data_IF_780789695083
#
_entry.id   IF_780789695083
#
_cell.length_a   1.000
_cell.length_b   1.000
_cell.length_c   1.000
_cell.angle_alpha   90.00
_cell.angle_beta   90.00
_cell.angle_gamma   90.00
#
_symmetry.space_group_name_H-M   'P 1'
#
loop_
_entity.id
_entity.type
_entity.pdbx_description
1 polymer ?
#
# COMPACT_ATOMS: atom_id res chain seq x y z
N UNK A 1 -6.17 -0.59 1.02
CA UNK A 1 -6.46 0.63 1.98
C UNK A 1 -7.38 0.65 3.35
N UNK A 2 -7.08 -0.38 4.30
CA UNK A 2 -8.11 -0.47 5.72
C UNK A 2 -8.86 0.42 6.44
N UNK A 3 -8.56 1.43 5.98
CA UNK A 3 -9.31 2.83 6.54
C UNK A 3 -9.62 3.37 5.20
N UNK A 4 -10.38 4.01 4.96
CA UNK A 4 -11.07 4.94 3.81
C UNK A 4 -10.72 5.63 3.69
N UNK A 5 -10.85 7.25 2.44
CA UNK A 5 -10.35 8.30 2.24
C UNK A 5 -11.35 9.16 3.40
N UNK A 6 -12.76 8.66 3.03
CA UNK A 6 -13.44 9.40 3.94
C UNK A 6 -13.47 9.38 5.47
N UNK A 7 -13.36 7.90 5.56
CA UNK A 7 -12.99 7.79 7.38
C UNK A 7 -11.68 8.55 7.92
N UNK A 8 -10.54 8.29 6.89
CA UNK A 8 -9.15 9.44 7.21
C UNK A 8 -9.64 10.99 7.46
N UNK A 9 -10.32 11.41 6.63
CA UNK A 9 -11.35 12.75 6.59
C UNK A 9 -11.36 13.25 8.12
N UNK A 10 -12.56 12.19 8.32
CA UNK A 10 -13.34 12.06 9.69
C UNK A 10 -12.55 11.71 10.77
N UNK A 11 -10.99 11.43 10.46
CA UNK A 11 -10.45 11.47 11.75
C UNK A 11 -9.30 12.56 11.93
N UNK A 12 -8.67 13.19 10.87
CA UNK A 12 -8.22 14.47 10.86
C UNK A 12 -8.87 15.18 11.20
N UNK A 13 -10.17 16.44 10.60
CA UNK A 13 -11.09 16.99 11.30
C UNK A 13 -11.79 16.75 12.82
N UNK A 14 -11.33 15.36 12.96
CA UNK A 14 -11.41 14.88 14.53
C UNK A 14 -10.10 16.01 15.50
N UNK A 15 -9.41 16.59 15.07
CA UNK A 15 -8.02 16.89 15.46
C UNK A 15 -7.19 15.92 15.94
N UNK A 16 -6.90 14.30 15.24
CA UNK A 16 -6.79 13.30 15.39
C UNK A 16 -5.44 13.16 14.65
N UNK A 17 -4.05 12.60 15.09
CA UNK A 17 -2.87 12.33 14.52
C UNK A 17 -3.08 10.74 14.22
N UNK A 18 -3.22 10.32 13.15
CA UNK A 18 -2.97 8.62 12.93
C UNK A 18 -1.83 8.32 12.44
N UNK A 19 -1.09 7.08 13.31
CA UNK A 19 0.51 6.75 12.60
C UNK A 19 0.31 5.47 12.36
N UNK A 20 0.60 4.59 11.38
CA UNK A 20 0.23 3.49 11.14
C UNK A 20 1.57 2.73 11.90
N UNK A 21 1.53 1.66 13.06
CA UNK A 21 2.05 1.03 13.29
C UNK A 21 3.12 -0.15 12.76
N UNK A 22 2.28 -0.99 12.54
CA UNK A 22 1.95 -2.03 10.53
C UNK A 22 1.30 -1.75 10.22
N UNK A 23 0.95 -2.62 9.39
CA UNK A 23 -0.26 -2.84 8.22
C UNK A 23 -1.60 -3.13 8.50
N UNK A 24 -1.60 -3.74 9.79
CA UNK A 24 -2.70 -3.56 10.78
C UNK A 24 -3.34 -2.99 11.64
N UNK A 25 -2.45 -2.28 12.16
CA UNK A 25 -2.39 -1.44 13.64
C UNK A 25 -1.96 -0.06 13.43
N UNK A 26 -2.83 1.19 14.27
CA UNK A 26 -2.73 2.76 14.43
C UNK A 26 -2.81 2.88 15.49
N UNK A 27 -1.58 3.75 15.60
CA UNK A 27 -1.84 4.37 17.15
C UNK A 27 -2.62 5.82 16.69
N UNK A 28 -3.69 6.04 17.32
CA UNK A 28 -4.28 7.63 17.41
C UNK A 28 -3.79 8.53 18.19
N UNK A 29 -4.17 9.99 18.39
CA UNK A 29 -3.05 10.57 19.22
C UNK A 29 -3.93 11.70 19.15
N UNK A 30 -4.20 12.12 20.10
CA UNK A 30 -4.96 13.90 20.40
C UNK A 30 -4.15 14.36 21.65
N UNK A 31 -3.60 15.25 21.63
CA UNK A 31 -2.38 16.14 22.47
C UNK A 31 -1.92 14.90 23.05
N UNK A 32 -2.03 14.75 24.79
CA UNK A 32 -1.58 13.80 25.42
C UNK A 32 -2.47 12.81 25.57
N UNK A 33 -3.61 11.93 24.97
CA UNK A 33 -4.28 10.60 24.78
C UNK A 33 -4.12 10.04 23.33
N UNK A 34 -3.44 8.98 23.81
CA UNK A 34 -2.93 8.05 22.95
C UNK A 34 -3.57 6.56 23.31
N UNK A 35 -3.85 6.31 22.00
CA UNK A 35 -4.79 4.86 21.50
C UNK A 35 -4.08 4.02 20.92
N UNK A 36 -3.49 2.99 20.69
CA UNK A 36 -3.45 1.68 19.72
C UNK A 36 -3.93 0.72 19.60
N UNK A 37 -4.67 0.89 18.05
CA UNK A 37 -5.74 -0.11 17.95
C UNK A 37 -5.58 -0.76 16.57
N UNK A 38 -5.97 -2.36 16.78
CA UNK A 38 -5.81 -3.01 15.31
C UNK A 38 -7.14 -2.67 14.71
N UNK A 39 -6.76 -2.19 13.20
CA UNK A 39 -7.99 -1.68 12.13
C UNK A 39 -8.56 -2.86 11.12
N UNK A 40 -10.02 -3.24 11.54
CA UNK A 40 -10.28 -4.17 11.00
C UNK A 40 -12.14 -3.78 10.42
N UNK A 41 -11.42 -3.54 9.33
CA UNK A 41 -12.27 -3.29 7.97
C UNK A 41 -13.19 -4.16 7.44
N UNK A 42 -14.75 -4.07 6.94
CA UNK A 42 -15.88 -5.69 6.42
C UNK A 42 -16.39 -4.72 5.25
N UNK A 43 -16.47 -4.98 4.12
CA UNK A 43 -17.87 -4.68 3.19
C UNK A 43 -18.95 -5.02 3.49
N UNK A 44 -19.23 -6.15 4.70
CA UNK A 44 -20.04 -6.93 4.89
C UNK A 44 -20.55 -5.91 6.04
N UNK A 45 -22.35 -5.69 5.91
CA UNK A 45 -23.27 -5.69 7.36
C UNK A 45 -22.72 -6.85 8.38
N UNK A 46 -22.51 -6.27 9.29
CA UNK A 46 -22.25 -7.90 10.25
C UNK A 46 -23.33 -7.19 11.62
N UNK A 47 -23.06 -8.73 12.55
CA UNK A 47 -24.32 -9.04 13.53
C UNK A 47 -23.37 -9.11 15.06
N UNK A 48 -24.00 -8.99 15.86
CA UNK A 48 -23.81 -9.06 17.01
C UNK A 48 -22.59 -10.21 17.01
N UNK A 49 -23.12 -11.36 16.56
CA UNK A 49 -22.18 -13.11 16.29
C UNK A 49 -20.84 -12.64 16.03
N UNK A 50 -20.83 -11.80 15.03
CA UNK A 50 -19.83 -11.45 14.51
C UNK A 50 -18.55 -10.57 14.96
N UNK A 51 -19.16 -9.76 16.11
CA UNK A 51 -18.47 -9.16 16.94
C UNK A 51 -17.88 -10.07 18.43
N UNK A 52 -18.56 -11.15 18.34
CA UNK A 52 -18.15 -11.88 19.51
C UNK A 52 -16.89 -13.19 19.07
N UNK A 53 -17.01 -13.41 17.25
CA UNK A 53 -16.09 -14.16 17.05
C UNK A 53 -14.92 -13.13 16.57
N UNK A 54 -15.21 -11.82 16.43
CA UNK A 54 -14.06 -11.12 16.17
C UNK A 54 -13.25 -10.95 17.94
N UNK A 55 -14.20 -10.66 18.26
CA UNK A 55 -13.61 -10.74 20.09
C UNK A 55 -12.80 -12.08 20.41
N UNK A 56 -13.11 -13.29 19.81
CA UNK A 56 -12.49 -13.77 20.40
C UNK A 56 -11.01 -14.35 19.38
N UNK A 57 -11.02 -13.73 17.81
CA UNK A 57 -9.56 -13.90 16.98
C UNK A 57 -8.47 -12.77 17.72
N UNK A 58 -9.71 -11.51 18.15
CA UNK A 58 -8.48 -10.15 18.58
C UNK A 58 -8.57 -10.01 20.19
N UNK A 59 -7.80 -10.10 20.84
CA UNK A 59 -7.90 -9.72 22.44
C UNK A 59 -7.01 -8.07 22.70
N UNK A 60 -6.52 -7.76 21.57
CA UNK A 60 -6.63 -6.22 21.73
C UNK A 60 -7.51 -5.32 21.21
N UNK A 61 -7.88 -3.94 21.36
CA UNK A 61 -8.56 -2.95 20.91
C UNK A 61 -8.43 -3.23 19.51
N UNK A 62 -9.40 -2.73 18.81
CA UNK A 62 -10.11 -2.49 17.66
C UNK A 62 -11.04 -1.41 16.96
N UNK A 63 -10.26 -0.93 15.73
CA UNK A 63 -10.93 -0.20 15.09
C UNK A 63 -11.89 -0.53 14.09
N UNK A 64 -13.01 -0.99 13.85
CA UNK A 64 -13.84 -1.56 13.33
C UNK A 64 -14.28 -0.31 12.18
N UNK A 65 -14.43 -0.57 11.00
CA UNK A 65 -14.64 0.22 10.17
C UNK A 65 -15.60 -0.56 8.83
N UNK A 66 -16.72 0.25 9.19
CA UNK A 66 -17.65 -0.89 8.13
C UNK A 66 -18.79 0.25 7.10
N UNK A 67 -19.57 -0.38 6.54
CA UNK A 67 -20.36 0.34 5.97
C UNK A 67 -21.72 0.70 6.84
N UNK A 68 -22.32 -0.05 7.54
CA UNK A 68 -23.68 0.15 8.73
C UNK A 68 -23.16 -0.84 9.79
N UNK A 69 -23.80 0.15 10.89
CA UNK A 69 -23.78 -0.75 12.16
C UNK A 69 -25.43 -0.69 12.80
N UNK A 70 -25.88 -1.69 12.96
CA UNK A 70 -27.03 -1.41 14.02
C UNK A 70 -27.23 -0.96 15.39
N UNK A 71 -27.63 -1.04 16.02
CA UNK A 71 -27.81 -0.19 17.72
C UNK A 71 -27.08 -1.36 18.41
N UNK A 72 -27.51 -2.78 17.98
CA UNK A 72 -27.10 -3.67 18.47
C UNK A 72 -25.70 -4.40 18.44
N UNK A 73 -24.93 -4.18 17.13
CA UNK A 73 -23.54 -3.93 16.69
C UNK A 73 -23.14 -2.80 17.42
N UNK A 74 -23.35 -1.80 17.65
CA UNK A 74 -22.99 -0.66 17.90
C UNK A 74 -22.54 -0.95 19.41
N UNK A 75 -23.30 -1.25 20.53
CA UNK A 75 -23.27 -1.80 21.89
C UNK A 75 -22.15 -3.22 22.03
N UNK A 76 -22.18 -4.25 21.07
CA UNK A 76 -21.60 -4.74 21.18
C UNK A 76 -20.08 -4.87 21.13
N UNK A 77 -19.76 -3.56 20.38
CA UNK A 77 -18.89 -2.73 19.94
C UNK A 77 -18.02 -2.11 20.98
N UNK A 78 -19.06 -1.50 21.65
CA UNK A 78 -18.88 -0.54 22.51
C UNK A 78 -18.46 -1.68 23.94
N UNK A 79 -19.31 -2.20 24.11
CA UNK A 79 -19.49 -3.44 25.39
C UNK A 79 -18.18 -4.59 25.33
N UNK A 80 -17.07 -4.50 24.00
CA UNK A 80 -15.87 -4.97 23.85
C UNK A 80 -14.81 -3.86 24.10
N UNK A 81 -14.63 -2.80 24.45
CA UNK A 81 -14.05 -1.54 24.73
C UNK A 81 -13.64 -0.99 23.75
N UNK A 82 -14.31 -1.59 22.16
CA UNK A 82 -13.81 -1.20 20.82
C UNK A 82 -14.13 -0.14 20.32
N UNK A 83 -13.82 0.71 18.97
CA UNK A 83 -13.68 1.87 18.54
C UNK A 83 -14.56 1.31 17.29
N UNK A 84 -15.56 2.16 16.53
CA UNK A 84 -15.87 1.70 15.31
C UNK A 84 -16.28 3.07 14.46
N UNK A 85 -15.87 2.62 13.47
CA UNK A 85 -16.71 3.97 12.45
C UNK A 85 -17.79 3.17 11.52
N UNK A 86 -18.89 3.68 11.31
CA UNK A 86 -19.84 3.57 10.32
C UNK A 86 -19.37 4.66 9.28
N UNK A 87 -18.64 4.13 7.87
CA UNK A 87 -18.52 4.65 6.67
C UNK A 87 -19.42 4.39 5.59
N UNK A 88 -20.89 5.06 6.11
CA UNK A 88 -21.91 4.99 4.91
C UNK A 88 -21.99 5.50 3.23
N UNK A 89 -20.09 5.89 3.18
CA UNK A 89 -19.71 6.35 1.97
C UNK A 89 -20.05 8.53 2.06
N UNK A 90 -21.51 8.91 2.26
CA UNK A 90 -21.51 10.34 2.77
C UNK A 90 -21.48 10.90 3.76
N UNK A 91 -21.25 9.83 4.92
CA UNK A 91 -21.09 10.32 6.31
C UNK A 91 -20.92 9.34 7.06
N UNK A 92 -19.72 9.58 7.87
CA UNK A 92 -18.45 8.92 8.65
C UNK A 92 -18.86 9.25 9.50
N UNK A 93 -19.57 8.27 10.76
CA UNK A 93 -20.03 8.68 11.79
C UNK A 93 -19.33 7.60 12.76
N UNK A 94 -19.18 7.72 14.51
CA UNK A 94 -18.49 6.50 15.24
C UNK A 94 -18.00 7.20 16.19
N UNK A 95 -17.56 6.26 16.76
CA UNK A 95 -16.98 6.32 18.24
C UNK A 95 -15.44 5.69 18.56
N UNK A 96 -14.85 6.08 19.18
CA UNK A 96 -13.32 6.16 19.36
C UNK A 96 -13.37 5.79 20.94
N UNK A 97 -12.64 4.73 21.18
CA UNK A 97 -12.32 4.93 22.70
C UNK A 97 -10.74 4.98 23.12
N UNK A 98 -10.71 6.48 23.40
CA UNK A 98 -9.76 6.81 23.81
C UNK A 98 -8.90 7.06 24.82
N UNK A 99 -8.10 6.11 25.63
CA UNK A 99 -7.66 6.35 26.90
C UNK A 99 -8.78 6.14 27.34
N UNK A 100 -9.73 4.78 27.42
CA UNK A 100 -11.01 4.77 27.77
C UNK A 100 -12.52 6.02 28.09
N UNK A 101 -12.00 7.08 27.49
CA UNK A 101 -13.22 7.58 27.06
C UNK A 101 -14.12 7.64 25.79
N UNK A 102 -15.02 7.88 25.53
CA UNK A 102 -15.38 8.12 24.10
C UNK A 102 -15.32 9.14 23.93
N UNK A 103 -15.16 9.15 22.50
CA UNK A 103 -14.97 10.34 21.49
C UNK A 103 -15.77 10.01 20.28
N UNK A 104 -16.84 11.24 20.28
CA UNK A 104 -17.92 10.70 18.89
C UNK A 104 -16.94 11.68 17.68
N UNK A 105 -16.90 10.77 16.73
CA UNK A 105 -16.97 10.97 15.42
C UNK A 105 -17.31 11.72 14.30
N UNK A 106 -17.54 12.80 13.83
CA UNK A 106 -18.80 13.42 12.77
C UNK A 106 -18.36 14.40 12.08
N UNK A 107 -18.05 13.85 10.48
CA UNK A 107 -17.90 15.17 9.46
C UNK A 107 -19.23 15.07 8.44
N UNK A 108 -19.13 16.32 7.97
CA UNK A 108 -20.01 16.75 7.05
C UNK A 108 -19.48 16.21 6.11
N UNK A 109 -19.91 16.47 4.74
CA UNK A 109 -20.09 16.26 3.28
C UNK A 109 -17.97 16.44 2.39
N UNK A 110 -18.29 15.13 1.50
CA UNK A 110 -17.46 15.09 0.28
C UNK A 110 -17.66 13.99 -0.71
N UNK A 111 -16.96 13.90 -1.71
CA UNK A 111 -17.49 13.70 -2.91
C UNK A 111 -17.25 11.73 -2.89
N UNK A 112 -17.47 11.06 -3.60
CA UNK A 112 -18.07 9.89 -4.30
C UNK A 112 -16.49 9.19 -5.02
N UNK A 113 -16.54 7.75 -5.32
CA UNK A 113 -17.24 6.53 -4.53
C UNK A 113 -16.10 5.75 -4.58
N UNK A 114 -16.21 4.40 -4.76
CA UNK A 114 -17.08 3.32 -4.76
C UNK A 114 -17.36 2.30 -3.92
N UNK A 115 -17.80 0.96 -4.64
CA UNK A 115 -18.89 0.04 -3.76
C UNK A 115 -17.55 -1.12 -3.60
N UNK A 116 -16.79 -1.45 -2.71
CA UNK A 116 -15.77 -2.42 -1.87
C UNK A 116 -16.68 -3.85 -2.15
N UNK A 117 -15.95 -4.13 -3.36
CA UNK A 117 -16.27 -5.98 -3.47
C UNK A 117 -15.85 -7.06 -2.04
N UNK A 118 -15.91 -7.26 -1.36
CA UNK A 118 -14.99 -8.33 -0.55
C UNK A 118 -13.50 -9.12 -1.75
N UNK A 119 -12.51 -8.48 -1.67
CA UNK A 119 -11.51 -9.29 -1.94
C UNK A 119 -11.78 -10.87 -1.43
N UNK A 120 -10.90 -11.50 -1.89
CA UNK A 120 -10.29 -12.94 -1.39
C UNK A 120 -9.25 -12.62 -0.95
N UNK A 121 -8.71 -13.53 -0.53
CA UNK A 121 -7.06 -13.44 0.39
C UNK A 121 -5.71 -13.05 -1.01
N UNK A 122 -5.85 -12.08 -1.36
CA UNK A 122 -5.00 -11.45 -2.20
C UNK A 122 -3.62 -12.55 -2.55
N UNK A 123 -3.23 -13.02 -3.57
CA UNK A 123 -2.51 -14.01 -4.20
C UNK A 123 -1.02 -13.31 -4.00
N UNK A 124 -0.38 -12.83 -3.24
CA UNK A 124 0.67 -12.46 -3.30
C UNK A 124 1.77 -12.57 -3.51
N UNK A 125 1.99 -13.64 -3.55
CA UNK A 125 3.24 -14.84 -4.01
C UNK A 125 2.95 -14.79 -5.74
N UNK A 126 1.73 -15.05 -6.10
CA UNK A 126 1.45 -14.77 -7.49
C UNK A 126 2.16 -13.26 -8.29
N UNK A 127 1.56 -12.09 -7.71
CA UNK A 127 2.16 -10.91 -8.03
C UNK A 127 3.66 -10.59 -7.88
N UNK A 128 4.40 -11.21 -6.90
CA UNK A 128 4.88 -11.28 -6.44
C UNK A 128 6.09 -11.95 -7.28
N UNK A 129 5.73 -12.93 -7.91
CA UNK A 129 6.46 -13.97 -9.19
C UNK A 129 6.30 -13.25 -10.68
N UNK A 130 5.41 -12.78 -10.51
CA UNK A 130 5.38 -11.69 -11.95
C UNK A 130 6.63 -10.77 -11.94
N UNK A 131 6.23 -9.81 -10.85
CA UNK A 131 6.98 -9.19 -10.61
C UNK A 131 8.46 -9.10 -10.94
N UNK A 132 9.05 -10.15 -9.99
CA UNK A 132 10.06 -10.64 -10.20
C UNK A 132 10.53 -11.11 -11.54
N UNK A 133 9.81 -11.42 -12.07
CA UNK A 133 10.02 -12.17 -13.68
C UNK A 133 9.96 -11.37 -14.14
N UNK A 134 9.54 -10.42 -14.20
CA UNK A 134 9.40 -8.77 -15.29
C UNK A 134 11.02 -8.24 -15.08
N UNK A 135 11.53 -8.14 -13.68
CA UNK A 135 12.46 -7.77 -13.76
C UNK A 135 14.10 -8.95 -14.30
N UNK A 136 13.57 -9.99 -13.72
CA UNK A 136 14.56 -11.28 -13.86
C UNK A 136 13.87 -12.15 -14.72
N UNK A 137 14.28 -12.16 -16.17
CA UNK A 137 13.76 -13.15 -17.33
C UNK A 137 14.83 -14.67 -16.66
N UNK A 138 14.45 -15.61 -16.97
CA UNK A 138 14.79 -16.87 -17.16
C UNK A 138 15.15 -17.34 -15.72
N UNK A 139 14.26 -16.84 -14.61
CA UNK A 139 14.33 -17.02 -13.25
C UNK A 139 14.00 -18.85 -13.41
N UNK A 140 15.19 -19.70 -12.41
CA UNK A 140 14.37 -21.09 -11.73
C UNK A 140 13.28 -20.71 -10.89
N UNK A 141 12.89 -21.87 -10.93
CA UNK A 141 11.82 -22.03 -9.50
C UNK A 141 12.33 -21.58 -8.53
N UNK A 142 13.77 -22.46 -7.98
CA UNK A 142 14.43 -22.26 -6.56
C UNK A 142 14.71 -20.46 -6.39
N UNK A 143 14.98 -19.85 -7.51
CA UNK A 143 15.89 -18.78 -7.38
C UNK A 143 14.21 -17.35 -7.51
N UNK A 144 13.46 -18.11 -7.68
CA UNK A 144 11.84 -17.47 -7.65
C UNK A 144 11.30 -17.51 -5.99
N UNK A 145 11.63 -18.81 -5.67
CA UNK A 145 11.09 -19.06 -4.42
C UNK A 145 11.96 -18.53 -3.38
N UNK A 146 13.21 -18.04 -3.19
CA UNK A 146 14.13 -17.60 -2.86
C UNK A 146 13.35 -16.09 -2.71
N UNK A 147 13.39 -14.98 -4.06
CA UNK A 147 12.61 -13.82 -4.31
C UNK A 147 11.27 -13.80 -4.33
N UNK A 148 10.51 -14.56 -3.86
CA UNK A 148 9.10 -14.31 -3.24
C UNK A 148 8.77 -14.68 -1.99
N UNK A 149 9.75 -15.28 -1.47
CA UNK A 149 9.98 -15.68 -0.08
C UNK A 149 8.98 -16.81 0.27
N UNK A 150 8.41 -17.71 -0.31
CA UNK A 150 7.56 -18.82 -0.77
C UNK A 150 8.12 -19.64 -1.28
N UNK A 151 7.31 -21.31 -0.55
CA UNK A 151 7.77 -22.70 -0.76
C UNK A 151 7.51 -22.75 -2.63
N UNK A 152 8.33 -23.75 -3.05
CA UNK A 152 8.66 -24.27 -4.05
C UNK A 152 7.33 -24.41 -5.04
N UNK A 153 6.93 -25.52 -3.90
CA UNK A 153 5.54 -25.55 -4.28
C UNK A 153 4.61 -24.74 -4.82
N UNK A 154 4.47 -23.72 -4.23
CA UNK A 154 3.75 -22.43 -3.82
C UNK A 154 3.78 -21.70 -5.36
N UNK A 155 5.40 -21.86 -5.25
CA UNK A 155 6.23 -21.08 -6.88
C UNK A 155 5.57 -22.02 -7.93
N UNK A 156 5.57 -23.50 -8.14
CA UNK A 156 4.42 -24.18 -9.53
C UNK A 156 3.69 -24.09 -9.43
N UNK A 157 2.32 -23.99 -8.63
CA UNK A 157 0.93 -23.64 -8.41
C UNK A 157 0.95 -22.63 -9.54
N UNK A 158 1.68 -21.18 -9.01
CA UNK A 158 1.43 -19.62 -9.01
C UNK A 158 1.76 -19.84 -10.44
N UNK A 159 3.05 -20.42 -11.17
CA UNK A 159 3.66 -20.66 -12.46
C UNK A 159 2.51 -20.90 -13.27
N UNK A 160 1.63 -22.37 -12.86
CA UNK A 160 1.16 -22.84 -14.14
C UNK A 160 -0.19 -21.99 -13.61
N UNK A 161 -1.15 -21.14 -12.62
CA UNK A 161 -1.95 -20.23 -13.08
C UNK A 161 -1.54 -19.22 -13.86
N UNK A 162 -0.71 -18.82 -13.57
CA UNK A 162 -0.18 -17.44 -14.66
C UNK A 162 0.32 -17.60 -16.26
N UNK A 163 0.54 -19.30 -16.65
CA UNK A 163 0.98 -20.02 -17.67
C UNK A 163 -0.29 -20.08 -18.80
N UNK A 164 -1.57 -20.70 -17.88
CA UNK A 164 -2.75 -21.01 -17.90
C UNK A 164 -3.46 -19.85 -18.48
N UNK A 165 -2.91 -18.48 -17.92
CA UNK A 165 -3.12 -17.19 -18.80
C UNK A 165 -2.30 -16.24 -19.70
N UNK A 166 -1.57 -17.51 -20.36
CA UNK A 166 -0.74 -17.10 -21.50
C UNK A 166 0.57 -15.71 -20.82
N UNK A 167 0.55 -15.72 -19.82
CA UNK A 167 1.48 -14.26 -19.24
C UNK A 167 3.13 -14.98 -18.58
N UNK A 168 3.11 -16.01 -18.54
CA UNK A 168 4.68 -16.50 -18.23
C UNK A 168 4.43 -18.16 -19.21
N UNK A 169 5.94 -18.44 -19.97
CA UNK A 169 6.08 -20.48 -20.02
C UNK A 169 7.73 -20.03 -20.23
N UNK A 170 7.94 -21.52 -19.88
CA UNK A 170 9.14 -22.50 -19.27
C UNK A 170 10.22 -22.32 -20.50
N UNK A 171 11.25 -21.84 -19.95
CA UNK A 171 12.31 -22.16 -21.41
C UNK A 171 13.62 -23.44 -20.71
N UNK A 172 14.16 -23.71 -21.50
CA UNK A 172 15.59 -24.81 -20.69
C UNK A 172 16.02 -23.84 -19.70
N UNK A 173 16.08 -22.57 -19.57
CA UNK A 173 17.05 -21.99 -18.50
C UNK A 173 16.45 -21.47 -17.33
N UNK A 174 15.24 -21.79 -17.41
CA UNK A 174 13.98 -21.13 -15.98
C UNK A 174 12.63 -20.70 -16.49
N UNK A 175 12.29 -19.92 -16.05
CA UNK A 175 10.58 -19.58 -16.71
C UNK A 175 11.06 -18.03 -17.16
N UNK A 176 9.96 -17.44 -18.02
CA UNK A 176 10.03 -15.90 -18.26
C UNK A 176 8.84 -15.21 -18.87
N UNK A 177 8.76 -14.22 -18.57
CA UNK A 177 7.35 -13.50 -19.41
C UNK A 177 7.35 -13.53 -20.72
N UNK A 178 5.81 -14.01 -21.19
CA UNK A 178 5.63 -14.74 -22.39
C UNK A 178 5.49 -13.31 -23.48
N UNK A 179 4.91 -12.30 -22.72
CA UNK A 179 4.98 -10.88 -23.35
C UNK A 179 4.94 -9.59 -22.21
N UNK A 180 5.95 -8.87 -22.33
CA UNK A 180 6.30 -7.83 -21.03
C UNK A 180 4.85 -7.36 -21.02
N UNK A 181 4.18 -7.03 -22.43
CA UNK A 181 3.48 -5.36 -22.37
C UNK A 181 2.12 -6.21 -21.55
N UNK A 182 1.79 -7.45 -22.28
CA UNK A 182 0.84 -8.21 -21.71
C UNK A 182 0.64 -8.55 -20.42
N UNK A 183 2.02 -8.94 -19.43
CA UNK A 183 2.13 -8.38 -18.33
C UNK A 183 2.08 -6.95 -17.65
N UNK A 184 2.20 -6.13 -18.16
CA UNK A 184 2.43 -4.64 -17.70
C UNK A 184 0.33 -4.75 -17.45
N UNK A 185 0.15 -4.97 -18.53
CA UNK A 185 -1.54 -5.13 -18.73
C UNK A 185 -2.36 -5.63 -17.66
N UNK A 186 -1.96 -6.25 -17.50
CA UNK A 186 -2.53 -7.80 -16.34
C UNK A 186 -2.35 -7.10 -14.89
N UNK A 187 -0.95 -6.25 -15.25
CA UNK A 187 -0.68 -5.97 -13.70
C UNK A 187 -1.66 -4.99 -12.87
N UNK A 188 -1.46 -3.59 -14.18
CA UNK A 188 -2.40 -2.65 -13.82
C UNK A 188 -3.70 -3.15 -13.94
N UNK A 189 -4.74 -4.26 -14.31
CA UNK A 189 -5.87 -4.21 -14.36
C UNK A 189 -6.50 -5.21 -13.07
N UNK A 190 -5.20 -6.12 -12.74
CA UNK A 190 -5.59 -7.33 -12.01
C UNK A 190 -4.88 -6.90 -10.25
N UNK A 191 -4.05 -6.53 -10.13
CA UNK A 191 -2.98 -5.91 -8.75
C UNK A 191 -3.86 -4.84 -8.22
N UNK A 192 -4.59 -5.20 -6.80
CA UNK A 192 -5.35 -4.60 -6.06
C UNK A 192 -4.58 -3.76 -5.21
N UNK A 193 -2.92 -3.34 -5.29
CA UNK A 193 -2.47 -2.23 -4.51
C UNK A 193 -1.64 -3.12 -3.48
N UNK A 194 -0.88 -2.38 -2.85
CA UNK A 194 0.14 -2.73 -1.56
C UNK A 194 -1.16 -3.01 -0.60
N UNK A 195 -2.00 -2.73 -0.56
CA UNK A 195 -3.19 -3.28 1.02
C UNK A 195 -2.42 -2.12 2.32
N UNK A 196 -2.63 -2.33 3.17
CA UNK A 196 -2.21 -1.71 4.38
C UNK A 196 -3.02 -0.49 4.61
N UNK A 197 -2.13 0.31 5.97
CA UNK A 197 -2.24 1.41 6.07
C UNK A 197 -1.34 2.71 5.55
N UNK A 198 -2.28 3.85 5.31
CA UNK A 198 -2.06 4.88 4.69
C UNK A 198 -2.04 5.86 5.15
N UNK A 199 -1.24 6.73 5.11
CA UNK A 199 -1.43 8.47 5.75
C UNK A 199 -1.05 9.46 4.63
N UNK A 200 -1.93 10.80 5.37
CA UNK A 200 -1.64 12.08 4.03
C UNK A 200 -0.81 12.86 4.68
N UNK A 201 -0.63 13.82 3.77
CA UNK A 201 0.53 14.50 4.35
C UNK A 201 0.70 15.96 2.95
N UNK A 202 0.82 17.07 4.02
CA UNK A 202 0.74 18.58 3.07
C UNK A 202 2.44 19.10 3.37
N UNK A 203 3.15 19.34 2.59
CA UNK A 203 3.75 20.23 2.62
C UNK A 203 4.26 21.20 1.47
N UNK A 204 5.31 22.25 2.27
CA UNK A 204 5.21 23.37 0.26
C UNK A 204 6.58 23.23 -0.01
N UNK A 205 8.01 22.13 0.61
CA UNK A 205 8.89 21.49 -0.30
C UNK A 205 8.22 20.83 -1.50
N UNK A 206 9.37 20.75 -2.03
CA UNK A 206 8.94 19.85 -3.77
C UNK A 206 8.75 18.84 -3.03
N UNK A 207 8.15 17.73 -4.35
CA UNK A 207 7.51 16.17 -3.31
C UNK A 207 8.86 15.36 -3.09
N UNK A 208 10.33 15.56 -4.33
CA UNK A 208 11.30 15.19 -4.02
C UNK A 208 12.15 15.21 -2.61
N UNK A 209 12.30 16.36 -2.34
CA UNK A 209 12.84 16.91 -1.06
C UNK A 209 11.94 16.47 0.18
N UNK A 210 10.44 16.60 -0.15
CA UNK A 210 10.00 15.57 1.23
C UNK A 210 10.17 14.01 1.37
N UNK A 211 10.30 13.75 0.58
CA UNK A 211 10.22 12.33 0.26
C UNK A 211 12.06 11.99 1.11
N UNK A 212 12.75 12.85 0.45
CA UNK A 212 14.29 12.85 1.50
C UNK A 212 14.34 12.90 2.53
N UNK A 213 13.58 13.83 3.28
CA UNK A 213 13.47 14.37 4.11
C UNK A 213 12.78 13.15 5.27
N UNK A 214 11.82 12.80 5.04
CA UNK A 214 11.11 11.46 5.18
C UNK A 214 11.44 9.75 5.42
N UNK A 215 12.92 9.92 4.14
CA UNK A 215 13.71 8.56 4.54
C UNK A 215 14.61 9.00 5.30
N UNK A 216 15.19 10.06 5.32
CA UNK A 216 16.22 10.78 6.76
C UNK A 216 15.70 10.36 8.14
N UNK A 217 14.70 10.59 8.09
CA UNK A 217 13.96 10.24 9.32
C UNK A 217 13.74 8.84 9.67
N UNK A 218 13.26 7.85 8.57
CA UNK A 218 12.76 6.47 8.78
C UNK A 218 14.04 5.95 8.37
N UNK A 219 15.22 6.55 7.90
CA UNK A 219 16.11 5.44 8.49
C UNK A 219 16.82 5.25 9.23
N UNK A 220 17.07 6.32 9.89
CA UNK A 220 18.45 6.33 10.75
C UNK A 220 19.68 5.29 10.61
N UNK A 221 19.97 5.21 9.11
CA UNK A 221 21.01 4.12 8.69
C UNK A 221 20.53 2.94 7.92
N UNK A 222 19.17 2.50 8.39
CA UNK A 222 18.78 1.49 7.79
C UNK A 222 17.53 1.71 6.65
N UNK A 223 18.56 1.81 5.40
CA UNK A 223 17.61 1.71 4.17
C UNK A 223 16.58 0.49 3.67
N UNK A 224 16.64 -0.35 4.39
CA UNK A 224 16.20 -1.81 3.88
C UNK A 224 14.54 -1.98 4.51
N UNK A 225 14.28 -0.68 5.01
CA UNK A 225 12.42 -0.67 5.71
C UNK A 225 12.26 0.49 4.73
N UNK A 226 12.44 1.23 3.81
CA UNK A 226 11.62 2.02 3.07
C UNK A 226 12.07 2.22 2.22
N UNK A 227 10.78 2.52 1.13
CA UNK A 227 11.34 1.99 -0.55
C UNK A 227 10.26 4.07 -0.92
N UNK A 228 10.52 4.58 -2.09
CA UNK A 228 9.78 5.58 -3.15
C UNK A 228 9.33 5.21 -4.29
N UNK A 229 8.16 5.83 -4.33
CA UNK A 229 7.47 5.26 -5.74
C UNK A 229 6.59 6.68 -5.97
N UNK A 230 5.70 5.85 -6.91
CA UNK A 230 5.38 7.02 -7.85
C UNK A 230 5.69 8.22 -8.39
N UNK A 231 5.29 9.17 -9.05
CA UNK A 231 6.14 9.95 -10.07
C UNK A 231 7.82 10.37 -9.34
N UNK A 232 8.09 10.57 -7.97
CA UNK A 232 9.12 10.57 -7.31
C UNK A 232 10.45 9.98 -8.21
N UNK A 233 10.36 8.30 -8.17
CA UNK A 233 10.40 7.20 -8.28
C UNK A 233 10.29 7.10 -9.47
N UNK A 234 9.35 7.54 -10.38
CA UNK A 234 9.95 7.29 -11.87
C UNK A 234 10.46 8.70 -12.22
N UNK A 235 10.35 9.76 -11.65
CA UNK A 235 11.76 10.73 -12.35
C UNK A 235 13.06 10.47 -12.42
N UNK A 236 13.38 9.44 -11.05
CA UNK A 236 14.56 8.97 -10.72
C UNK A 236 14.90 7.72 -11.88
N UNK A 237 14.12 6.76 -12.40
CA UNK A 237 14.06 6.31 -13.05
C UNK A 237 13.45 6.25 -15.28
N UNK A 238 12.85 7.48 -15.01
CA UNK A 238 13.05 7.54 -16.63
C UNK A 238 11.72 9.41 -16.29
N UNK A 239 12.80 10.43 -16.57
CA UNK A 239 12.05 11.66 -16.15
C UNK A 239 11.91 11.57 -17.13
N UNK A 240 10.40 12.08 -16.86
CA UNK A 240 9.00 12.50 -17.92
C UNK A 240 8.46 13.70 -17.49
N UNK A 241 7.80 13.79 -16.60
CA UNK A 241 6.93 15.39 -16.15
C UNK A 241 7.64 15.19 -14.31
N UNK A 242 7.40 16.44 -14.26
CA UNK A 242 7.95 17.24 -12.90
C UNK A 242 6.83 16.14 -11.25
N UNK A 243 7.18 15.90 -10.38
CA UNK A 243 7.10 14.91 -9.53
C UNK A 243 5.65 16.51 -9.03
N UNK A 244 4.55 14.97 -8.33
CA UNK A 244 3.30 16.06 -8.04
C UNK A 244 2.98 15.50 -6.62
N UNK A 245 3.57 14.29 -6.43
CA UNK A 245 3.02 13.62 -5.15
C UNK A 245 4.30 12.56 -4.49
N UNK A 246 4.97 12.37 -3.48
CA UNK A 246 5.86 11.57 -3.54
C UNK A 246 4.92 9.99 -2.69
N UNK A 247 5.36 9.24 -2.86
CA UNK A 247 4.71 8.06 -2.20
C UNK A 247 5.98 7.19 -1.37
N UNK A 248 5.94 7.02 -0.27
CA UNK A 248 6.85 6.63 0.85
C UNK A 248 5.84 5.45 1.41
N UNK A 249 6.94 4.08 0.44
CA UNK A 249 6.69 2.97 1.96
C UNK A 249 7.53 2.64 2.87
N UNK A 250 6.79 2.59 4.17
CA UNK A 250 7.83 2.35 5.24
C UNK A 250 7.40 0.84 5.99
N UNK A 251 8.30 0.04 6.92
CA UNK A 251 7.72 -1.33 7.45
C UNK A 251 7.08 -0.92 8.64
N UNK A 252 7.34 0.60 8.82
CA UNK A 252 6.40 1.35 10.43
C UNK A 252 6.35 2.79 9.67
N UNK A 253 4.82 3.38 10.10
CA UNK A 253 4.59 5.17 10.30
C UNK A 253 5.42 5.89 11.23
N UNK A 254 5.57 6.75 11.14
CA UNK A 254 6.14 8.19 11.70
C UNK A 254 5.00 9.31 11.61
N UNK A 255 5.38 9.78 12.85
CA UNK A 255 4.68 11.41 13.06
C UNK A 255 5.65 11.84 12.08
N UNK A 256 4.96 12.86 11.03
CA UNK A 256 5.55 13.26 10.13
C UNK A 256 5.49 15.26 10.46
N UNK A 257 4.83 15.54 11.36
CA UNK A 257 4.86 16.74 11.81
C UNK A 257 6.47 17.40 12.20
N UNK A 258 7.00 16.60 12.99
CA UNK A 258 8.69 16.66 12.83
C UNK A 258 9.29 16.50 11.92
N UNK A 259 8.77 16.47 10.87
CA UNK A 259 9.35 16.66 9.29
C UNK A 259 9.22 18.14 8.92
N UNK A 260 8.11 18.79 9.00
CA UNK A 260 6.98 20.68 9.27
C UNK A 260 6.13 19.81 8.29
N UNK A 261 5.54 18.57 8.18
CA UNK A 261 4.55 18.22 7.40
C UNK A 261 3.19 18.40 8.41
N UNK A 262 1.93 18.86 7.81
CA UNK A 262 0.77 18.65 8.27
C UNK A 262 0.34 17.19 7.78
N UNK A 263 -0.97 16.94 8.58
CA UNK A 263 -1.72 16.18 8.63
C UNK A 263 -2.67 16.57 7.26
N UNK A 264 -2.81 16.14 6.53
CA UNK A 264 -3.92 16.22 5.21
C UNK A 264 -4.80 15.16 4.29
N UNK A 265 -5.82 15.61 3.76
CA UNK A 265 -6.95 14.97 2.70
C UNK A 265 -6.21 14.42 1.37
N UNK A 266 -7.16 13.88 0.70
CA UNK A 266 -6.43 13.31 -0.22
C UNK A 266 -6.34 14.37 -1.68
N UNK A 267 -6.70 15.67 -1.40
CA UNK A 267 -6.96 16.62 -2.61
C UNK A 267 -6.27 17.31 -2.60
N UNK A 268 -5.53 17.63 -0.89
CA UNK A 268 -3.89 18.53 -0.90
C UNK A 268 -3.42 17.61 -0.44
N UNK A 269 -2.99 16.53 -0.32
CA UNK A 269 -1.96 16.04 0.12
C UNK A 269 -0.56 15.76 -0.75
N UNK A 270 0.50 16.30 -0.61
CA UNK A 270 1.77 16.07 -1.20
C UNK A 270 2.63 14.89 -0.87
N UNK A 271 2.47 14.37 -0.01
CA UNK A 271 3.21 13.09 0.52
C UNK A 271 2.36 12.29 0.68
N UNK A 272 2.11 10.75 0.37
CA UNK A 272 1.49 9.37 1.37
C UNK A 272 2.98 8.81 1.62
N UNK A 273 2.56 8.22 3.04
CA UNK A 273 3.40 7.33 3.62
C UNK A 273 2.28 6.07 4.14
N UNK A 274 2.97 4.87 3.12
CA UNK A 274 2.29 3.49 3.05
C UNK A 274 2.99 2.62 3.91
N UNK A 275 2.17 1.88 4.93
CA UNK A 275 2.83 0.65 5.59
C UNK A 275 2.14 -0.65 5.00
N UNK A 276 2.75 -0.96 3.90
CA UNK A 276 2.36 -2.19 3.05
C UNK A 276 1.73 -3.60 4.06
N UNK A 277 0.80 -4.30 3.41
CA UNK A 277 0.25 -5.82 3.34
C UNK A 277 1.10 -6.40 2.24
N UNK A 278 1.50 -5.84 1.28
CA UNK A 278 2.21 -6.54 0.18
C UNK A 278 3.69 -6.60 0.27
N UNK A 279 4.26 -8.16 0.31
CA UNK A 279 5.41 -8.17 0.67
C UNK A 279 6.50 -7.85 -0.69
N UNK A 280 5.78 -7.69 -1.84
CA UNK A 280 6.81 -7.94 -3.12
C UNK A 280 7.10 -6.36 -3.06
N UNK A 281 6.49 -4.97 -2.83
CA UNK A 281 6.98 -3.55 -2.59
C UNK A 281 8.13 -3.21 -2.81
N UNK A 282 8.97 -3.91 -1.79
CA UNK A 282 10.53 -3.73 -1.87
C UNK A 282 11.19 -4.08 -3.09
N UNK A 283 12.05 -3.75 -3.35
CA UNK A 283 13.38 -3.97 -4.63
C UNK A 283 13.79 -4.98 -3.91
N UNK A 284 14.38 -5.71 -5.34
CA UNK A 284 14.33 -7.30 -5.15
C UNK A 284 15.97 -6.89 -4.37
N UNK A 285 16.51 -8.16 -2.91
CA UNK A 285 17.67 -7.44 -2.34
C UNK A 285 18.82 -8.27 -2.63
N UNK A 286 18.75 -9.10 -4.18
CA UNK A 286 19.70 -8.90 -4.72
C UNK A 286 20.28 -8.09 -5.70
N UNK A 287 20.20 -7.28 -5.90
CA UNK A 287 20.13 -6.02 -6.40
C UNK A 287 20.82 -5.01 -5.00
N UNK A 288 21.99 -5.00 -5.44
CA UNK A 288 22.90 -3.71 -4.66
C UNK A 288 22.57 -2.48 -4.92
N UNK A 289 21.50 -1.81 -4.37
CA UNK A 289 21.72 -0.64 -4.36
C UNK A 289 22.67 0.07 -3.63
N UNK A 290 23.13 1.37 -4.69
CA UNK A 290 24.14 1.60 -4.10
C UNK A 290 23.88 2.52 -2.48
N UNK A 291 24.68 2.75 -1.32
CA UNK A 291 23.91 3.33 -0.06
C UNK A 291 23.46 4.58 -0.16
N UNK A 292 24.08 5.27 -1.17
CA UNK A 292 23.87 7.08 -1.32
C UNK A 292 22.63 7.15 -2.32
N UNK A 293 22.09 6.35 -3.18
CA UNK A 293 21.08 6.63 -4.32
C UNK A 293 19.78 6.19 -3.57
N UNK A 294 18.76 6.88 -3.67
CA UNK A 294 17.53 6.94 -3.16
C UNK A 294 17.25 5.61 -3.28
N UNK A 295 16.42 4.90 -2.15
CA UNK A 295 16.31 3.33 -1.94
C UNK A 295 14.24 3.62 -3.16
N UNK A 296 14.51 2.99 -4.03
CA UNK A 296 13.13 2.78 -5.07
C UNK A 296 12.27 1.25 -4.58
N UNK A 297 11.14 1.78 -4.83
CA UNK A 297 10.26 0.45 -4.98
C UNK A 297 10.55 -0.40 -6.06
N UNK A 298 9.93 -1.57 -5.45
CA UNK A 298 9.68 -2.41 -7.42
C UNK A 298 9.13 -1.72 -8.31
N UNK A 299 9.69 -1.69 -9.43
CA UNK A 299 9.34 -1.14 -10.78
C UNK A 299 7.67 -1.13 -11.15
N UNK A 300 7.86 -2.67 -11.21
CA UNK A 300 6.30 -2.45 -10.89
C UNK A 300 4.88 -2.00 -10.23
N UNK A 301 5.17 -2.47 -9.01
CA UNK A 301 4.94 -1.06 -7.80
C UNK A 301 4.84 0.30 -8.40
N UNK A 302 5.86 1.32 -8.56
CA UNK A 302 6.13 2.42 -9.42
C UNK A 302 5.58 2.32 -10.43
N UNK A 303 5.48 1.87 -11.48
CA UNK A 303 4.09 1.85 -12.46
C UNK A 303 2.75 1.67 -11.99
N UNK A 304 2.38 1.35 -11.24
CA UNK A 304 1.13 0.89 -10.46
C UNK A 304 0.86 2.27 -9.92
N UNK A 305 1.50 2.90 -9.23
CA UNK A 305 1.44 4.21 -8.27
C UNK A 305 1.49 5.29 -9.30
N UNK A 306 2.08 5.34 -10.28
CA UNK A 306 2.60 6.22 -11.43
C UNK A 306 1.05 5.87 -11.73
N UNK A 307 0.42 5.17 -12.61
CA UNK A 307 -0.91 5.14 -12.61
C UNK A 307 -1.96 4.93 -12.31
N UNK A 308 -2.18 5.53 -11.10
CA UNK A 308 -3.27 6.34 -10.17
C UNK A 308 -2.83 8.00 -9.06
N UNK A 309 -1.72 8.15 -10.16
CA UNK A 309 -0.87 9.95 -9.24
C UNK A 309 -1.99 10.55 -10.10
N UNK A 310 -2.53 11.50 -9.85
CA UNK A 310 -3.40 12.61 -10.38
C UNK A 310 -3.13 13.38 -12.19
N UNK A 311 -3.25 13.13 -12.88
CA UNK A 311 -2.73 14.00 -13.98
C UNK A 311 -4.01 13.66 -15.01
N UNK A 312 -3.95 14.75 -16.05
CA UNK A 312 -4.46 15.14 -17.49
C UNK A 312 -3.15 13.90 -18.62
N UNK A 313 -1.83 13.97 -18.04
CA UNK A 313 -0.76 13.05 -18.15
C UNK A 313 -0.36 11.73 -17.91
N UNK A 314 -1.21 11.13 -17.33
CA UNK A 314 -0.84 10.14 -16.11
C UNK A 314 -0.47 8.93 -17.42
N UNK A 315 -1.12 8.73 -18.30
CA UNK A 315 -1.07 7.65 -19.52
C UNK A 315 -0.20 7.63 -20.00
N UNK A 316 0.65 8.73 -20.26
CA UNK A 316 1.57 9.33 -21.14
C UNK A 316 2.38 8.79 -20.38
N UNK A 317 3.26 9.08 -18.88
CA UNK A 317 3.76 9.06 -17.96
C UNK A 317 3.67 7.64 -17.99
N UNK A 318 3.04 7.05 -17.67
CA UNK A 318 2.88 5.13 -17.87
C UNK A 318 3.48 4.70 -19.22
N UNK A 319 3.31 4.94 -20.54
CA UNK A 319 3.46 4.39 -21.07
C UNK A 319 5.19 4.86 -21.32
N UNK A 320 5.83 6.37 -21.17
CA UNK A 320 7.28 6.56 -20.70
C UNK A 320 7.93 5.45 -20.01
N UNK A 321 6.91 5.07 -18.83
CA UNK A 321 8.23 4.03 -17.92
C UNK A 321 7.78 3.04 -18.36
N UNK A 322 6.78 2.14 -18.76
CA UNK A 322 6.71 1.51 -19.65
C UNK A 322 7.70 0.88 -20.83
N UNK A 323 8.18 1.85 -21.66
CA UNK A 323 9.05 1.50 -22.59
C UNK A 323 10.52 1.58 -21.99
N UNK A 324 10.96 2.47 -20.93
CA UNK A 324 12.50 2.21 -19.93
C UNK A 324 12.28 0.98 -19.27
N UNK A 325 11.48 0.48 -18.96
CA UNK A 325 11.02 -1.19 -18.12
C UNK A 325 11.60 -2.02 -19.42
N UNK A 326 11.25 -2.00 -20.26
CA UNK A 326 11.51 -2.75 -21.77
C UNK A 326 12.76 -2.66 -22.43
N UNK A 327 13.31 -1.23 -22.21
CA UNK A 327 14.74 -1.33 -23.02
C UNK A 327 15.55 -2.05 -21.52
N UNK A 328 15.20 -1.72 -20.09
CA UNK A 328 16.02 -2.00 -19.44
C UNK A 328 16.20 -3.76 -19.21
N UNK A 329 14.64 -4.25 -19.45
CA UNK A 329 14.70 -5.83 -19.75
C UNK A 329 15.86 -6.65 -20.70
N UNK A 330 15.67 -6.11 -22.37
CA UNK A 330 16.10 -6.27 -22.85
C UNK A 330 17.93 -6.07 -22.78
N UNK A 331 18.19 -5.30 -22.00
CA UNK A 331 19.95 -5.01 -21.60
C UNK A 331 19.92 -6.30 -20.68
N UNK A 332 19.75 -6.51 -19.30
CA UNK A 332 19.50 -7.51 -18.49
C UNK A 332 19.50 -9.18 -19.41
N UNK A 333 18.66 -9.13 -20.06
CA UNK A 333 18.76 -10.75 -21.12
C UNK A 333 19.51 -10.66 -21.63
N UNK A 334 19.92 -9.66 -22.46
CA UNK A 334 21.62 -9.23 -23.35
C UNK A 334 22.68 -9.41 -22.06
N UNK A 335 23.09 -9.44 -21.32
CA UNK A 335 23.87 -9.84 -20.06
C UNK A 335 24.14 -11.13 -20.53
N UNK A 336 22.63 -11.67 -19.65
CA UNK A 336 22.41 -13.27 -19.29
C UNK A 336 22.83 -14.28 -20.78
N UNK A 337 22.94 -13.83 -22.13
CA UNK A 337 23.43 -14.83 -23.11
C UNK A 337 24.98 -14.84 -23.76
N UNK A 338 25.65 -13.53 -22.94
CA UNK A 338 26.97 -13.20 -23.28
C UNK A 338 28.01 -14.04 -22.33
#
# INVERSE_FOLDING_TARGET
MLISTAAWRALVDAGLTVIPLDAEHVELQRGAAQAVLRVVSSSAVLNPSDIAALRTQHRQPVLLIVPSATPAVRAAVEAAGWSWLVDAGRQVSGLLSMAGHPLPIGSRDADAPPRRTRPGRVPWGTFTLLRRLADHPWATQQQLAALAGVSQPRVSQALAALADQGLVHRTPAGWDVTDIDAAFQWWLHAYPGPGGLRTLWYGLEPPVEQAETVIGLLTNGDHGRTAVSGDVAADFIAPWRSPRRAIVYAQTGLDLTSAGLTPADEDDATLELIVPKDPGVWPCPAVQVQPESMPLADLLQVLWDVSRTPGTDTDEAVQHLQRVMRERRERVRRSQVA
#
